data_IF_777135380465
#
_entry.id   IF_777135380465
#
_cell.length_a   1.000
_cell.length_b   1.000
_cell.length_c   1.000
_cell.angle_alpha   90.00
_cell.angle_beta   90.00
_cell.angle_gamma   90.00
#
_symmetry.space_group_name_H-M   'P 1'
#
loop_
_entity.id
_entity.type
_entity.pdbx_description
1 polymer ?
#
# COMPACT_ATOMS: atom_id res chain seq x y z
N UNK A 1 -13.45 -18.73 22.02
CA UNK A 1 -11.96 -18.79 22.23
C UNK A 1 -11.81 -17.53 23.31
N UNK A 2 -12.09 -16.61 23.11
CA UNK A 2 -12.09 -15.00 24.15
C UNK A 2 -13.17 -15.71 25.37
N UNK A 3 -13.84 -15.88 24.77
CA UNK A 3 -15.04 -16.11 25.69
C UNK A 3 -14.61 -17.35 26.56
N UNK A 4 -13.94 -18.33 26.80
CA UNK A 4 -13.67 -18.84 27.55
C UNK A 4 -12.44 -18.73 28.98
N UNK A 5 -11.75 -17.56 28.71
CA UNK A 5 -10.98 -16.51 29.82
C UNK A 5 -12.30 -16.72 31.02
N UNK A 6 -11.45 -16.31 32.22
CA UNK A 6 -12.09 -16.57 33.60
C UNK A 6 -12.58 -14.77 33.24
N UNK A 7 -13.97 -14.21 34.07
CA UNK A 7 -14.03 -13.14 34.62
C UNK A 7 -12.78 -12.34 35.34
N UNK A 8 -12.65 -10.89 34.82
CA UNK A 8 -11.59 -9.88 35.89
C UNK A 8 -11.62 -10.38 37.41
N UNK A 9 -10.50 -10.40 38.09
CA UNK A 9 -10.42 -10.79 39.41
C UNK A 9 -10.53 -9.02 40.19
N UNK A 10 -11.21 -8.96 41.14
CA UNK A 10 -11.46 -7.55 41.59
C UNK A 10 -10.20 -7.57 42.81
N UNK A 11 -9.64 -6.23 42.74
CA UNK A 11 -8.75 -5.60 42.95
C UNK A 11 -7.05 -5.71 42.28
N UNK A 12 -7.12 -6.61 41.07
CA UNK A 12 -6.50 -6.64 39.96
C UNK A 12 -5.85 -5.93 38.87
N UNK A 13 -4.86 -5.66 38.57
CA UNK A 13 -4.79 -5.09 37.43
C UNK A 13 -5.28 -6.68 36.19
N UNK A 14 -6.28 -6.76 35.26
CA UNK A 14 -6.23 -7.84 34.49
C UNK A 14 -6.26 -7.75 33.41
N UNK A 15 -4.88 -8.60 32.31
CA UNK A 15 -4.14 -8.35 31.32
C UNK A 15 -4.76 -9.69 30.35
N UNK A 16 -5.54 -9.74 29.19
CA UNK A 16 -5.57 -10.97 28.32
C UNK A 16 -4.77 -10.85 27.60
N UNK A 17 -4.46 -11.90 27.11
CA UNK A 17 -3.33 -12.42 25.93
C UNK A 17 -3.78 -13.35 24.97
N UNK A 18 -4.07 -12.80 23.86
CA UNK A 18 -4.12 -13.42 22.99
C UNK A 18 -3.94 -13.53 21.39
N UNK A 19 -3.74 -14.31 20.87
CA UNK A 19 -3.45 -14.50 19.33
C UNK A 19 -4.59 -14.51 18.39
N UNK A 20 -5.13 -13.74 17.95
CA UNK A 20 -6.21 -13.98 17.18
C UNK A 20 -6.43 -12.46 15.82
N UNK A 21 -7.32 -13.32 14.50
CA UNK A 21 -7.74 -11.88 13.62
C UNK A 21 -8.52 -11.45 13.98
N UNK A 22 -9.37 -10.96 15.05
CA UNK A 22 -10.59 -10.39 15.28
C UNK A 22 -11.47 -10.09 14.42
N UNK A 23 -12.40 -10.85 14.75
CA UNK A 23 -13.60 -10.95 13.83
C UNK A 23 -12.94 -10.57 12.35
N UNK A 24 -12.39 -11.51 12.01
CA UNK A 24 -11.89 -11.38 10.12
C UNK A 24 -11.84 -10.34 9.15
N UNK A 25 -11.28 -9.34 10.11
CA UNK A 25 -10.90 -8.33 8.87
C UNK A 25 -10.31 -8.33 8.28
N UNK A 26 -10.09 -7.91 7.50
CA UNK A 26 -10.05 -8.06 5.53
C UNK A 26 -8.25 -8.32 5.48
N UNK A 27 -7.68 -9.35 4.84
CA UNK A 27 -6.52 -9.22 4.56
C UNK A 27 -6.06 -10.75 5.75
N UNK A 28 -6.59 -11.49 6.20
CA UNK A 28 -5.71 -12.00 7.46
C UNK A 28 -6.76 -13.30 7.36
N UNK A 29 -6.58 -14.85 6.94
CA UNK A 29 -7.31 -15.88 7.82
C UNK A 29 -8.50 -16.03 8.75
N UNK A 30 -8.99 -16.54 9.06
CA UNK A 30 -10.25 -16.43 10.14
C UNK A 30 -9.11 -17.64 10.92
N UNK A 31 -8.62 -16.98 11.91
CA UNK A 31 -7.51 -17.41 12.83
C UNK A 31 -8.36 -16.69 14.25
N UNK A 32 -9.22 -18.32 15.04
CA UNK A 32 -9.29 -17.82 16.19
C UNK A 32 -10.43 -16.61 16.59
N UNK A 33 -11.23 -17.07 15.63
CA UNK A 33 -12.22 -15.51 15.43
C UNK A 33 -13.08 -15.53 17.17
N UNK A 34 -12.68 -13.72 17.27
CA UNK A 34 -13.74 -13.25 18.61
C UNK A 34 -13.87 -11.69 18.25
N UNK A 35 -15.01 -11.25 19.27
CA UNK A 35 -15.72 -10.06 18.58
C UNK A 35 -14.84 -8.91 19.75
N UNK A 36 -14.81 -7.38 19.79
CA UNK A 36 -14.48 -6.77 20.51
C UNK A 36 -15.57 -6.90 21.90
N UNK A 37 -16.42 -6.99 21.66
CA UNK A 37 -17.23 -7.60 22.52
C UNK A 37 -17.38 -8.91 23.62
N UNK A 38 -16.76 -9.49 23.02
CA UNK A 38 -16.35 -10.83 23.42
C UNK A 38 -15.08 -10.27 24.64
N UNK A 39 -14.51 -9.89 24.14
CA UNK A 39 -13.47 -9.46 25.37
C UNK A 39 -14.03 -8.48 25.84
N UNK A 40 -14.43 -7.44 26.19
CA UNK A 40 -15.52 -6.22 26.88
C UNK A 40 -15.91 -7.00 27.96
N UNK A 41 -16.66 -7.96 27.33
CA UNK A 41 -17.22 -9.20 28.85
C UNK A 41 -16.68 -9.92 29.54
N UNK A 42 -15.42 -9.78 29.33
CA UNK A 42 -14.35 -10.09 30.54
C UNK A 42 -14.19 -9.34 31.60
N UNK A 43 -14.28 -8.07 31.72
CA UNK A 43 -13.87 -6.76 32.38
C UNK A 43 -12.53 -6.73 32.52
N UNK A 44 -11.48 -7.36 31.51
CA UNK A 44 -10.14 -7.08 31.64
C UNK A 44 -9.86 -5.25 31.21
N UNK A 45 -8.98 -4.53 32.03
CA UNK A 45 -8.41 -3.52 31.24
C UNK A 45 -7.71 -3.19 30.51
N UNK A 46 -6.69 -4.14 30.00
CA UNK A 46 -6.33 -4.63 28.75
C UNK A 46 -6.31 -6.00 28.10
N UNK A 47 -5.69 -5.48 26.51
CA UNK A 47 -5.63 -6.68 25.47
C UNK A 47 -4.40 -6.91 25.15
N UNK A 48 -3.78 -7.63 25.30
CA UNK A 48 -2.51 -7.81 24.58
C UNK A 48 -2.90 -8.87 23.34
N UNK A 49 -3.19 -8.39 22.33
CA UNK A 49 -3.09 -8.73 21.20
C UNK A 49 -2.05 -9.17 20.10
N UNK A 50 -1.89 -10.43 19.39
CA UNK A 50 -1.11 -11.14 18.44
C UNK A 50 -1.61 -11.48 17.51
N UNK A 51 -0.87 -11.91 16.36
CA UNK A 51 -1.48 -12.00 14.80
C UNK A 51 -0.64 -11.61 13.62
N UNK A 52 -1.74 -10.43 13.77
CA UNK A 52 -1.86 -9.18 12.60
C UNK A 52 -0.41 -8.11 12.76
N UNK A 53 0.26 -8.44 11.93
CA UNK A 53 1.60 -7.44 11.82
C UNK A 53 1.25 -6.27 11.81
N UNK A 54 0.40 -5.41 11.44
CA UNK A 54 0.11 -4.10 11.18
C UNK A 54 -0.03 -3.41 13.22
N UNK A 55 0.51 -2.38 13.58
CA UNK A 55 -0.02 -2.19 14.67
C UNK A 55 -1.50 -1.26 14.76
N UNK A 56 -2.38 -1.54 15.80
CA UNK A 56 -3.53 -0.93 15.77
C UNK A 56 -3.68 -1.02 17.31
N UNK A 57 -4.46 0.23 17.43
CA UNK A 57 -5.22 0.66 18.80
C UNK A 57 -6.53 0.46 18.49
N UNK A 58 -7.12 -0.79 19.14
CA UNK A 58 -8.68 -1.10 18.43
C UNK A 58 -9.48 -0.04 19.10
N UNK A 59 -9.14 -0.43 20.52
CA UNK A 59 -10.14 0.46 21.55
C UNK A 59 -8.89 0.45 23.23
N UNK A 60 -9.61 1.68 23.55
CA UNK A 60 -8.92 2.34 24.82
C UNK A 60 -9.40 2.70 26.04
N UNK A 61 -10.50 1.52 26.20
CA UNK A 61 -11.79 1.12 27.09
C UNK A 61 -12.37 0.02 27.01
N UNK A 62 -11.32 -1.06 27.06
CA UNK A 62 -10.65 -1.40 27.54
C UNK A 62 -9.51 -1.31 26.69
N UNK A 63 -8.64 -1.00 26.82
CA UNK A 63 -7.42 -1.07 26.07
C UNK A 63 -7.21 -2.75 25.14
N UNK A 64 -7.11 -2.50 23.96
CA UNK A 64 -7.10 -3.81 23.18
C UNK A 64 -6.23 -3.48 21.95
N UNK A 65 -4.96 -3.91 22.14
CA UNK A 65 -3.87 -3.52 21.15
C UNK A 65 -3.02 -4.67 20.49
N UNK A 66 -3.03 -4.67 19.07
CA UNK A 66 -2.20 -5.34 18.22
C UNK A 66 -0.73 -4.02 18.24
N UNK A 67 0.30 -5.33 19.02
CA UNK A 67 1.51 -4.84 18.63
C UNK A 67 2.20 -4.43 17.30
N UNK A 68 1.72 -5.03 16.53
CA UNK A 68 2.09 -5.74 14.83
C UNK A 68 3.56 -6.31 14.73
N UNK A 69 4.58 -6.15 14.18
CA UNK A 69 5.45 -6.70 14.26
C UNK A 69 6.42 -5.90 14.65
N UNK A 70 8.06 -6.72 15.12
CA UNK A 70 9.03 -6.37 15.29
C UNK A 70 9.68 -5.28 14.50
N UNK A 71 9.79 -6.17 13.41
CA UNK A 71 10.55 -6.04 11.99
C UNK A 71 9.82 -6.31 10.78
N UNK A 72 9.62 -5.23 9.67
CA UNK A 72 8.59 -5.54 8.86
C UNK A 72 9.77 -5.92 7.40
N UNK A 73 9.27 -7.17 7.11
CA UNK A 73 9.80 -8.24 6.17
C UNK A 73 9.27 -8.00 4.93
N UNK A 74 8.95 -7.11 4.49
CA UNK A 74 8.15 -6.85 2.70
C UNK A 74 7.95 -5.84 2.44
N UNK A 75 7.42 -5.10 1.84
CA UNK A 75 6.97 -3.37 1.19
C UNK A 75 5.75 -3.30 1.42
N UNK A 76 4.47 -4.57 1.83
CA UNK A 76 3.43 -4.47 2.38
C UNK A 76 3.83 -3.62 4.31
N UNK A 77 4.38 -4.22 4.98
CA UNK A 77 4.86 -3.61 6.30
C UNK A 77 5.43 -2.58 6.40
N UNK A 78 5.42 -1.33 6.10
CA UNK A 78 5.88 -0.18 5.75
C UNK A 78 5.60 0.16 7.37
N UNK A 79 6.57 1.38 7.04
CA UNK A 79 6.80 2.22 8.60
C UNK A 79 7.42 1.66 9.75
N UNK A 80 7.40 2.44 11.06
CA UNK A 80 8.28 1.96 11.97
C UNK A 80 7.23 0.45 12.69
N UNK A 81 8.03 -0.27 13.19
CA UNK A 81 7.86 -1.40 14.04
C UNK A 81 9.21 -1.20 14.76
N UNK A 82 7.54 -2.22 16.19
CA UNK A 82 8.21 -2.16 17.57
C UNK A 82 7.46 -3.44 18.53
N UNK A 83 7.11 -2.60 19.56
CA UNK A 83 6.24 -2.75 20.66
C UNK A 83 5.42 -1.97 21.25
N UNK A 84 4.46 -2.06 22.26
CA UNK A 84 3.85 -1.25 22.88
C UNK A 84 4.37 -1.16 24.55
N UNK A 85 5.00 -0.01 24.95
CA UNK A 85 5.00 0.12 26.82
C UNK A 85 3.93 0.73 26.62
N UNK A 86 3.39 0.01 27.99
CA UNK A 86 2.08 0.40 28.77
C UNK A 86 2.25 0.63 30.33
N UNK A 87 2.14 1.95 30.29
CA UNK A 87 2.49 2.14 31.96
C UNK A 87 1.01 2.10 32.57
N UNK A 88 0.81 1.22 33.84
CA UNK A 88 -0.44 1.07 34.65
C UNK A 88 0.01 2.02 35.88
N UNK A 89 -0.63 2.61 36.83
CA UNK A 89 -0.54 3.19 38.36
C UNK A 89 -1.99 2.59 38.69
N UNK A 90 -1.92 1.51 39.81
CA UNK A 90 -3.13 0.69 40.39
C UNK A 90 -3.78 -0.18 39.44
N UNK A 91 -5.15 0.24 39.09
CA UNK A 91 -6.28 -0.55 38.28
C UNK A 91 -6.46 -0.05 36.99
N UNK A 92 -5.39 1.21 36.57
CA UNK A 92 -5.58 2.31 35.44
C UNK A 92 -4.36 2.17 34.68
N UNK A 93 -4.64 2.08 33.62
CA UNK A 93 -3.93 2.44 32.55
C UNK A 93 -3.20 3.90 32.01
N UNK A 94 -1.80 4.30 32.28
CA UNK A 94 -1.52 5.62 32.40
C UNK A 94 -1.17 6.32 31.35
N UNK A 95 -0.48 5.34 30.64
CA UNK A 95 0.43 5.54 29.52
C UNK A 95 0.40 4.68 28.21
N UNK A 96 0.48 4.47 27.03
CA UNK A 96 0.30 3.70 26.16
C UNK A 96 1.41 4.21 25.10
N UNK A 97 2.31 3.75 24.74
CA UNK A 97 3.44 4.56 23.88
C UNK A 97 3.85 3.67 22.65
N UNK A 98 4.24 3.69 21.55
CA UNK A 98 4.72 2.99 20.26
C UNK A 98 6.08 2.97 20.76
N UNK A 99 7.42 2.22 20.57
CA UNK A 99 8.40 1.99 20.70
C UNK A 99 9.17 1.42 19.87
N UNK A 100 9.63 2.22 18.99
CA UNK A 100 10.15 1.42 17.69
C UNK A 100 11.50 0.34 17.91
N UNK A 101 11.58 -0.84 16.91
CA UNK A 101 12.86 -1.57 17.41
C UNK A 101 13.38 -1.78 16.41
N UNK A 102 12.36 -1.56 15.23
CA UNK A 102 13.13 -1.50 13.36
C UNK A 102 14.54 -1.61 13.62
N UNK A 103 15.35 -2.15 12.96
CA UNK A 103 16.69 -2.12 12.38
C UNK A 103 17.04 -1.61 10.61
N UNK A 104 15.44 -1.31 10.28
CA UNK A 104 15.38 -1.29 8.88
C UNK A 104 13.80 -0.77 8.45
N UNK A 105 13.54 0.46 7.76
CA UNK A 105 12.30 0.55 7.77
C UNK A 105 11.63 0.27 6.27
N UNK A 106 10.77 -0.31 5.79
CA UNK A 106 10.10 -0.18 4.64
C UNK A 106 9.78 0.88 4.16
N UNK A 107 9.71 1.34 2.82
CA UNK A 107 8.96 2.86 2.72
C UNK A 107 8.52 2.38 1.26
N UNK A 108 7.43 2.94 0.91
CA UNK A 108 6.63 3.27 -0.49
C UNK A 108 6.55 5.03 -0.37
N UNK A 109 7.09 5.29 -0.98
CA UNK A 109 7.66 6.89 -1.58
C UNK A 109 6.81 6.73 -2.74
N UNK A 110 5.76 8.37 -2.63
CA UNK A 110 5.12 8.33 -4.11
C UNK A 110 5.42 9.74 -4.67
N UNK A 111 6.10 9.59 -5.58
CA UNK A 111 6.22 10.66 -6.12
C UNK A 111 5.52 11.41 -7.51
N UNK A 112 4.55 12.68 -7.24
CA UNK A 112 3.73 12.91 -8.21
C UNK A 112 4.62 13.70 -9.12
N UNK A 113 4.33 13.91 -10.61
CA UNK A 113 4.76 13.96 -11.67
C UNK A 113 3.70 14.64 -12.90
N UNK A 114 2.50 14.86 -12.18
CA UNK A 114 1.71 15.36 -12.76
C UNK A 114 1.78 17.08 -12.97
N UNK A 115 2.09 17.30 -14.50
CA UNK A 115 2.04 18.29 -15.37
C UNK A 115 3.88 18.60 -15.24
N UNK A 116 4.60 17.81 -14.94
CA UNK A 116 6.48 17.77 -15.24
C UNK A 116 6.54 17.33 -16.95
N UNK A 117 7.33 18.29 -17.25
CA UNK A 117 7.38 18.31 -18.83
C UNK A 117 9.62 17.87 -19.28
N UNK A 118 10.38 17.84 -17.94
CA UNK A 118 11.64 17.53 -18.09
C UNK A 118 12.46 16.99 -17.09
N UNK A 119 13.29 16.41 -17.49
CA UNK A 119 14.09 15.25 -16.33
C UNK A 119 14.84 15.90 -15.38
N UNK A 120 14.90 17.15 -15.70
CA UNK A 120 15.63 17.90 -14.27
C UNK A 120 14.61 17.75 -13.01
N UNK A 121 13.34 18.11 -13.16
CA UNK A 121 12.30 18.39 -12.66
C UNK A 121 11.88 17.13 -11.99
N UNK A 122 11.76 16.02 -12.45
CA UNK A 122 11.56 14.72 -12.22
C UNK A 122 12.76 14.12 -11.03
N UNK A 123 13.59 14.87 -11.44
CA UNK A 123 14.86 14.20 -10.07
C UNK A 123 14.64 15.18 -8.85
N UNK A 124 14.58 16.54 -9.37
CA UNK A 124 14.41 17.21 -8.31
C UNK A 124 13.03 17.13 -7.26
N UNK A 125 11.83 16.36 -7.73
CA UNK A 125 10.51 16.15 -7.15
C UNK A 125 11.11 14.68 -6.35
N UNK A 126 11.83 14.18 -6.83
CA UNK A 126 12.38 12.35 -6.43
C UNK A 126 13.49 12.73 -5.32
N UNK A 127 13.82 13.70 -5.72
CA UNK A 127 14.95 14.23 -4.57
C UNK A 127 14.48 14.66 -3.35
N UNK A 128 13.72 15.49 -3.14
CA UNK A 128 12.32 16.19 -2.16
C UNK A 128 11.67 15.03 -1.58
N UNK A 129 11.32 14.00 -2.30
CA UNK A 129 10.26 13.21 -1.58
C UNK A 129 11.07 12.05 -1.07
N UNK A 130 12.35 11.65 -1.47
CA UNK A 130 13.55 11.30 -0.77
C UNK A 130 13.95 11.69 0.64
N UNK A 131 14.14 12.91 0.62
CA UNK A 131 14.66 13.36 1.59
C UNK A 131 13.27 13.70 3.17
N UNK A 132 12.48 13.75 2.53
CA UNK A 132 11.50 14.07 3.02
C UNK A 132 11.08 12.56 4.20
N UNK A 133 11.60 11.43 3.45
CA UNK A 133 11.37 9.84 4.09
C UNK A 133 12.54 9.59 4.94
N UNK A 134 13.54 10.19 4.29
CA UNK A 134 15.55 10.07 5.64
C UNK A 134 14.54 10.80 6.78
N UNK A 135 13.96 12.05 6.58
CA UNK A 135 13.76 12.84 8.19
C UNK A 135 12.83 11.62 8.89
N UNK A 136 12.18 11.50 8.38
CA UNK A 136 11.01 10.20 8.97
C UNK A 136 11.49 9.29 9.38
N UNK A 137 12.76 8.64 9.01
CA UNK A 137 13.21 7.74 9.57
C UNK A 137 13.97 7.59 10.91
N UNK A 138 13.87 8.02 11.55
CA UNK A 138 14.93 8.52 12.70
C UNK A 138 16.62 7.74 12.97
N UNK A 139 16.97 8.38 11.50
CA UNK A 139 18.18 7.62 11.63
C UNK A 139 18.55 6.01 10.86
N UNK A 140 17.13 5.12 11.01
CA UNK A 140 17.45 4.22 10.60
C UNK A 140 17.65 4.21 8.96
N UNK A 141 18.18 3.28 8.30
CA UNK A 141 18.16 2.31 6.67
C UNK A 141 16.88 2.03 6.31
N UNK A 142 16.87 2.82 5.32
CA UNK A 142 14.98 2.21 4.13
C UNK A 142 15.37 1.35 3.40
N UNK A 143 14.45 0.27 3.11
CA UNK A 143 14.04 -0.36 2.09
C UNK A 143 12.97 0.78 0.86
N UNK A 144 13.32 1.27 0.26
CA UNK A 144 12.45 2.31 -0.84
C UNK A 144 11.97 1.96 -1.72
N UNK A 145 10.43 1.36 -2.17
CA UNK A 145 9.76 1.85 -3.76
C UNK A 145 9.68 3.17 -3.50
N UNK A 146 10.06 3.22 -5.18
CA UNK A 146 9.38 4.54 -5.47
C UNK A 146 8.52 4.55 -6.20
N UNK A 147 7.33 4.63 -6.77
CA UNK A 147 5.96 4.70 -7.36
C UNK A 147 5.71 5.89 -8.02
N UNK A 148 6.37 6.15 -9.14
CA UNK A 148 6.02 7.64 -9.45
C UNK A 148 4.40 7.56 -10.56
N UNK A 149 3.65 8.65 -10.23
CA UNK A 149 2.29 8.70 -10.92
C UNK A 149 2.21 9.96 -11.79
N UNK A 150 0.73 10.24 -12.13
CA UNK A 150 0.43 11.47 -12.70
C UNK A 150 0.36 11.83 -13.95
N UNK A 151 -0.39 12.69 -14.68
CA UNK A 151 -0.29 13.31 -16.38
C UNK A 151 0.72 13.58 -16.53
N UNK A 152 2.08 13.45 -17.23
CA UNK A 152 2.64 14.09 -17.76
C UNK A 152 3.48 14.27 -19.01
N UNK A 153 3.92 15.14 -19.09
CA UNK A 153 4.54 14.96 -20.89
C UNK A 153 6.00 14.10 -21.11
N UNK A 154 6.23 13.87 -19.69
CA UNK A 154 7.44 12.78 -19.14
C UNK A 154 6.92 11.39 -19.70
N UNK A 155 6.10 11.02 -19.51
CA UNK A 155 5.50 9.34 -19.64
C UNK A 155 5.96 8.72 -20.71
N UNK A 156 6.18 8.64 -21.87
CA UNK A 156 6.12 8.00 -23.03
C UNK A 156 7.51 7.78 -22.67
N UNK A 157 8.59 9.23 -22.45
CA UNK A 157 9.80 9.10 -21.96
C UNK A 157 10.52 7.83 -21.10
N UNK A 158 9.52 7.88 -20.19
CA UNK A 158 10.40 7.10 -18.44
C UNK A 158 9.80 5.80 -18.82
N UNK A 159 8.78 5.63 -20.02
CA UNK A 159 8.24 4.38 -20.49
C UNK A 159 9.22 3.95 -21.29
N UNK A 160 9.61 4.65 -22.07
CA UNK A 160 10.77 3.80 -23.15
C UNK A 160 12.30 3.60 -22.71
N UNK A 161 12.60 4.07 -21.98
CA UNK A 161 13.88 3.64 -21.18
C UNK A 161 13.69 3.39 -19.73
N UNK A 162 12.99 1.96 -19.20
CA UNK A 162 12.34 1.62 -18.02
C UNK A 162 14.23 1.55 -16.90
N UNK A 163 15.70 1.24 -17.94
CA UNK A 163 16.45 0.24 -16.84
C UNK A 163 17.01 1.71 -16.56
N UNK A 164 16.99 2.98 -17.90
CA UNK A 164 18.07 3.78 -17.43
C UNK A 164 17.55 4.84 -16.60
N UNK A 165 16.24 4.87 -16.18
CA UNK A 165 15.14 5.87 -15.47
C UNK A 165 16.13 5.21 -14.05
N UNK A 166 15.35 4.10 -13.96
CA UNK A 166 15.95 3.08 -12.50
C UNK A 166 17.21 3.17 -12.39
N UNK A 167 18.22 3.21 -13.29
CA UNK A 167 19.44 3.70 -12.80
C UNK A 167 19.96 4.96 -12.30
N UNK A 168 18.88 6.23 -13.31
CA UNK A 168 19.42 7.08 -12.23
C UNK A 168 18.74 7.58 -11.23
N UNK A 169 17.21 7.08 -10.84
CA UNK A 169 16.88 6.87 -10.03
C UNK A 169 17.90 6.57 -9.02
N UNK A 170 18.24 5.11 -8.72
CA UNK A 170 19.44 4.76 -7.81
C UNK A 170 20.42 5.61 -8.15
N UNK A 171 21.21 5.97 -8.63
CA UNK A 171 22.46 7.01 -8.58
C UNK A 171 21.99 8.30 -7.68
N UNK A 172 20.71 8.80 -7.44
CA UNK A 172 19.98 9.69 -7.04
C UNK A 172 19.93 9.50 -5.07
N UNK A 173 19.60 8.35 -5.47
CA UNK A 173 19.30 8.06 -3.74
C UNK A 173 20.96 7.39 -3.32
N UNK A 174 21.52 7.07 -3.77
CA UNK A 174 22.94 6.64 -3.31
C UNK A 174 23.62 8.03 -2.97
N UNK A 175 23.43 8.98 -4.06
CA UNK A 175 23.87 10.62 -3.90
C UNK A 175 23.43 11.16 -2.56
N UNK A 176 22.19 11.21 -2.32
CA UNK A 176 21.48 11.89 -1.07
C UNK A 176 21.77 10.74 0.29
N UNK A 177 21.64 9.52 0.16
CA UNK A 177 21.75 9.01 1.36
C UNK A 177 22.60 8.14 1.70
N UNK A 178 23.71 7.44 0.44
CA UNK A 178 24.47 6.80 0.94
C UNK A 178 23.76 5.00 0.86
N UNK A 179 24.90 4.37 1.90
CA UNK A 179 24.13 3.37 3.02
C UNK A 179 23.33 3.28 3.13
N UNK A 180 22.29 4.34 3.93
CA UNK A 180 21.21 4.38 5.04
C UNK A 180 19.61 4.10 3.68
N UNK A 181 20.24 4.18 2.38
CA UNK A 181 18.96 3.79 1.27
C UNK A 181 19.05 2.78 0.67
N UNK A 182 18.63 1.44 0.59
CA UNK A 182 18.35 1.18 -0.68
C UNK A 182 17.01 1.30 -1.38
N UNK A 183 17.15 1.55 -2.69
CA UNK A 183 15.78 1.18 -3.58
C UNK A 183 15.72 0.07 -3.98
N UNK A 184 14.60 -0.53 -3.29
CA UNK A 184 13.97 -2.13 -3.56
C UNK A 184 13.30 -1.90 -4.83
N UNK A 185 12.37 -1.24 -5.19
CA UNK A 185 11.96 -0.96 -6.26
C UNK A 185 11.95 0.25 -7.17
N UNK A 186 11.44 0.29 -8.41
CA UNK A 186 11.00 2.07 -8.77
C UNK A 186 10.09 1.46 -10.27
N UNK A 187 8.91 1.70 -9.79
CA UNK A 187 7.67 1.88 -10.68
C UNK A 187 6.89 3.07 -10.93
N UNK A 188 7.09 2.87 -12.63
CA UNK A 188 6.66 3.78 -13.35
C UNK A 188 4.97 3.71 -13.66
N UNK A 189 4.13 4.67 -13.22
CA UNK A 189 2.85 4.79 -13.29
C UNK A 189 2.36 5.74 -13.61
N UNK A 190 3.10 6.51 -14.36
CA UNK A 190 2.51 7.97 -15.27
C UNK A 190 2.00 7.53 -16.34
N UNK A 191 1.05 8.65 -16.81
CA UNK A 191 -0.17 8.55 -17.57
C UNK A 191 0.47 9.91 -18.29
N UNK A 192 -0.05 9.16 -20.17
CA UNK A 192 0.66 10.36 -21.25
C UNK A 192 -0.37 11.28 -20.72
N UNK A 193 0.01 12.87 -20.53
CA UNK A 193 -0.29 14.02 -20.44
C UNK A 193 -1.09 14.30 -21.81
N UNK A 194 -2.16 13.94 -22.49
CA UNK A 194 -2.54 14.48 -23.60
C UNK A 194 -2.72 16.11 -24.05
N UNK A 195 -2.34 16.58 -24.66
CA UNK A 195 -2.70 17.86 -25.20
C UNK A 195 -3.63 17.09 -26.35
N UNK A 196 -4.63 17.11 -26.09
CA UNK A 196 -5.91 17.08 -27.37
C UNK A 196 -4.93 18.27 -28.19
N UNK A 197 -4.66 18.29 -29.15
CA UNK A 197 -4.85 19.28 -30.02
C UNK A 197 -6.30 19.32 -30.69
N UNK A 198 -6.87 20.87 -30.27
CA UNK A 198 -8.42 21.00 -30.26
C UNK A 198 -8.36 20.84 -31.77
N UNK A 199 -7.43 20.73 -32.98
CA UNK A 199 -7.56 20.84 -34.76
C UNK A 199 -7.20 19.02 -34.56
N UNK A 200 -6.90 17.96 -33.74
CA UNK A 200 -7.43 16.71 -33.84
C UNK A 200 -9.19 16.30 -34.04
N UNK A 201 -9.39 16.25 -34.94
CA UNK A 201 -11.23 16.05 -35.36
C UNK A 201 -11.67 14.62 -34.05
N UNK A 202 -12.21 15.59 -32.93
CA UNK A 202 -13.19 14.50 -32.13
C UNK A 202 -14.02 14.01 -32.61
N UNK A 203 -13.89 13.61 -33.84
CA UNK A 203 -14.91 12.88 -34.62
C UNK A 203 -13.97 11.78 -35.43
N UNK A 204 -12.54 11.66 -35.20
CA UNK A 204 -11.87 10.13 -35.42
C UNK A 204 -12.16 9.38 -34.82
N UNK A 205 -11.93 8.06 -35.37
CA UNK A 205 -12.70 6.66 -34.31
C UNK A 205 -11.48 6.96 -33.78
N UNK A 206 -9.94 7.02 -33.73
CA UNK A 206 -9.55 7.01 -32.76
C UNK A 206 -9.65 8.00 -31.53
N UNK A 207 -10.30 9.70 -31.46
CA UNK A 207 -10.25 10.12 -30.81
C UNK A 207 -11.74 9.72 -29.82
N UNK A 208 -12.86 9.09 -30.48
CA UNK A 208 -13.75 8.25 -30.21
C UNK A 208 -13.95 7.02 -29.20
N UNK A 209 -12.77 6.35 -29.38
CA UNK A 209 -12.10 5.39 -28.92
C UNK A 209 -11.42 5.49 -27.49
N UNK A 210 -10.54 6.64 -27.72
CA UNK A 210 -9.92 7.23 -26.27
C UNK A 210 -10.99 7.83 -25.64
N UNK A 211 -11.93 8.74 -25.90
CA UNK A 211 -12.55 8.86 -24.98
C UNK A 211 -14.08 8.18 -24.51
N UNK A 212 -13.75 7.08 -25.16
CA UNK A 212 -14.37 5.82 -24.34
C UNK A 212 -13.82 5.01 -23.31
N UNK A 213 -12.46 5.02 -23.06
CA UNK A 213 -11.50 4.24 -22.74
C UNK A 213 -11.06 5.58 -21.26
N UNK A 214 -11.03 6.27 -22.07
CA UNK A 214 -10.73 7.75 -20.70
C UNK A 214 -12.24 7.57 -19.39
N UNK A 215 -13.76 7.51 -20.44
CA UNK A 215 -14.95 7.45 -19.55
C UNK A 215 -15.14 6.03 -19.03
N UNK A 216 -14.43 5.21 -19.05
CA UNK A 216 -14.54 4.02 -18.68
C UNK A 216 -14.67 4.08 -16.89
N UNK A 217 -15.24 3.89 -16.45
CA UNK A 217 -15.76 4.21 -14.83
C UNK A 217 -14.13 3.40 -14.09
N UNK A 218 -13.94 3.76 -13.04
CA UNK A 218 -12.43 3.57 -12.38
C UNK A 218 -13.06 2.61 -11.33
N UNK A 219 -14.26 2.06 -10.85
CA UNK A 219 -14.95 0.78 -10.45
C UNK A 219 -15.41 -0.05 -11.38
N UNK A 220 -14.50 -1.15 -10.50
CA UNK A 220 -14.52 -2.62 -11.18
C UNK A 220 -16.11 -3.06 -11.63
N UNK A 221 -17.34 -2.95 -10.33
CA UNK A 221 -18.34 -3.50 -10.63
C UNK A 221 -19.22 -2.36 -11.38
N UNK A 222 -18.81 -1.06 -12.07
CA UNK A 222 -19.45 -0.71 -13.34
C UNK A 222 -18.98 -0.75 -14.77
N UNK A 223 -17.65 -1.73 -15.01
CA UNK A 223 -17.26 -2.05 -15.70
C UNK A 223 -18.41 -3.61 -16.64
N UNK A 224 -18.66 -3.66 -17.23
CA UNK A 224 -19.18 -4.87 -18.08
C UNK A 224 -18.38 -5.88 -18.98
N UNK A 225 -18.35 -6.73 -18.26
CA UNK A 225 -18.10 -8.04 -19.03
C UNK A 225 -16.42 -8.02 -17.72
N UNK A 226 -15.77 -7.61 -17.22
CA UNK A 226 -14.82 -7.53 -16.23
C UNK A 226 -15.11 -9.04 -15.12
N UNK A 227 -15.85 -8.81 -15.21
CA UNK A 227 -16.50 -9.74 -13.84
C UNK A 227 -16.00 -11.16 -14.63
N UNK A 228 -16.72 -11.51 -16.00
CA UNK A 228 -16.28 -12.44 -16.93
C UNK A 228 -14.94 -13.02 -16.59
N UNK A 229 -14.41 -11.49 -17.58
CA UNK A 229 -13.23 -11.33 -17.48
C UNK A 229 -12.05 -12.22 -16.46
N UNK A 230 -12.57 -11.68 -15.20
CA UNK A 230 -11.80 -12.38 -14.18
C UNK A 230 -12.01 -13.52 -13.60
N UNK A 231 -12.99 -14.18 -13.93
CA UNK A 231 -13.44 -15.53 -13.77
C UNK A 231 -12.86 -16.78 -15.09
N UNK A 232 -12.62 -16.01 -16.04
CA UNK A 232 -11.86 -16.96 -17.10
C UNK A 232 -10.19 -16.55 -16.88
N UNK A 233 -9.73 -15.49 -16.67
CA UNK A 233 -7.89 -15.46 -15.83
C UNK A 233 -8.26 -16.50 -14.49
N UNK A 234 -9.19 -16.80 -13.75
CA UNK A 234 -8.86 -17.60 -12.90
C UNK A 234 -9.07 -19.09 -13.15
N UNK A 235 -9.69 -19.35 -14.32
CA UNK A 235 -9.53 -20.63 -14.58
C UNK A 235 -8.38 -20.90 -15.84
N UNK A 236 -7.18 -19.91 -16.10
CA UNK A 236 -6.18 -20.19 -16.41
C UNK A 236 -4.99 -20.09 -15.98
N UNK A 237 -5.30 -19.53 -14.65
CA UNK A 237 -3.75 -19.37 -13.72
C UNK A 237 -3.71 -20.42 -12.52
N UNK A 238 -2.58 -20.88 -12.14
CA UNK A 238 -3.00 -21.62 -11.10
C UNK A 238 -3.19 -21.28 -9.46
N UNK A 239 -4.02 -21.54 -8.97
CA UNK A 239 -4.80 -21.23 -7.75
C UNK A 239 -3.66 -20.70 -6.45
N UNK A 240 -2.20 -20.78 -6.34
CA UNK A 240 -1.41 -20.62 -5.68
C UNK A 240 -1.07 -19.13 -6.09
N UNK A 241 -1.38 -18.78 -7.39
CA UNK A 241 -1.04 -17.22 -7.68
C UNK A 241 -1.66 -16.33 -6.86
N UNK A 242 -3.31 -16.73 -6.77
CA UNK A 242 -4.50 -16.07 -6.04
C UNK A 242 -4.41 -15.80 -4.36
N UNK A 243 -3.43 -16.34 -3.98
CA UNK A 243 -3.52 -16.53 -2.28
C UNK A 243 -3.29 -15.23 -1.82
N UNK A 244 -3.71 -14.61 -0.31
CA UNK A 244 -3.93 -13.96 0.22
C UNK A 244 -2.31 -12.76 0.59
N UNK A 245 -1.08 -13.62 0.20
CA UNK A 245 -0.35 -12.93 0.30
C UNK A 245 0.43 -12.89 -1.19
N UNK A 246 -0.37 -12.99 -2.20
CA UNK A 246 -0.27 -12.70 -3.40
C UNK A 246 -0.34 -10.89 -4.40
N UNK A 247 0.40 -10.86 -5.17
CA UNK A 247 -0.21 -9.52 -5.67
C UNK A 247 -1.01 -9.64 -6.35
N UNK A 248 -1.22 -10.95 -6.98
CA UNK A 248 -2.84 -11.08 -8.09
C UNK A 248 -3.72 -11.47 -7.06
N UNK A 249 -4.17 -10.96 -5.48
CA UNK A 249 -5.03 -11.71 -5.31
C UNK A 249 -6.49 -10.82 -5.54
N UNK A 250 -7.00 -11.74 -6.43
CA UNK A 250 -8.41 -11.33 -7.20
C UNK A 250 -9.31 -11.54 -6.64
N UNK A 251 -9.37 -11.66 -5.05
CA UNK A 251 -10.28 -12.07 -4.00
C UNK A 251 -10.50 -10.35 -3.37
N UNK A 252 -9.37 -9.69 -3.04
CA UNK A 252 -9.20 -8.67 -2.89
C UNK A 252 -10.16 -6.95 -3.42
N UNK A 253 -10.72 -6.12 -3.44
CA UNK A 253 -11.55 -4.95 -4.35
C UNK A 253 -10.19 -4.01 -4.43
N UNK A 254 -9.54 -4.06 -3.71
CA UNK A 254 -8.20 -3.02 -3.97
C UNK A 254 -7.14 -3.39 -5.09
N UNK A 255 -7.21 -4.91 -5.08
CA UNK A 255 -6.20 -5.33 -6.21
C UNK A 255 -6.79 -5.47 -7.85
N UNK A 256 -8.69 -5.95 -7.61
CA UNK A 256 -9.15 -5.84 -8.66
C UNK A 256 -9.04 -4.22 -9.77
N UNK A 257 -9.19 -3.24 -8.39
CA UNK A 257 -9.22 -2.01 -8.98
C UNK A 257 -7.86 -1.21 -9.56
N UNK A 258 -6.73 -1.53 -8.86
CA UNK A 258 -5.45 -1.48 -9.69
C UNK A 258 -4.86 -2.16 -10.65
N UNK A 259 -5.39 -3.59 -10.93
CA UNK A 259 -5.39 -3.93 -12.60
C UNK A 259 -6.22 -3.23 -13.10
N UNK A 260 -7.95 -2.82 -13.32
CA UNK A 260 -8.30 -1.63 -13.70
C UNK A 260 -7.60 -0.54 -14.20
N UNK A 261 -6.98 0.24 -13.38
CA UNK A 261 -6.49 0.88 -13.58
C UNK A 261 -5.29 1.12 -14.85
N UNK A 262 -4.31 0.00 -14.46
CA UNK A 262 -3.24 -0.93 -14.51
C UNK A 262 -3.17 -0.79 -16.14
N UNK A 263 -4.75 -1.54 -16.54
CA UNK A 263 -5.04 -2.56 -17.57
C UNK A 263 -5.87 -0.96 -18.63
N UNK A 264 -6.20 0.29 -18.09
CA UNK A 264 -6.99 1.27 -19.01
C UNK A 264 -5.31 1.97 -19.38
N UNK A 265 -4.35 2.33 -18.66
CA UNK A 265 -3.28 3.36 -18.96
C UNK A 265 -2.26 2.42 -19.91
N UNK A 266 -2.81 0.86 -19.59
CA UNK A 266 -1.57 0.24 -20.46
C UNK A 266 -2.35 0.19 -21.95
N UNK A 267 -3.64 0.35 -22.22
CA UNK A 267 -4.41 0.24 -23.83
C UNK A 267 -4.07 1.85 -24.02
N UNK A 268 -4.36 3.04 -23.43
CA UNK A 268 -4.25 3.96 -23.53
C UNK A 268 -2.80 4.20 -24.19
N UNK A 269 -1.65 3.77 -23.42
CA UNK A 269 -0.28 3.44 -24.13
C UNK A 269 0.21 3.06 -25.26
N UNK A 270 -0.62 1.99 -25.62
CA UNK A 270 -0.58 1.38 -26.49
C UNK A 270 -1.72 1.91 -28.28
N UNK A 271 -2.70 2.54 -27.71
CA UNK A 271 -3.33 3.69 -29.12
C UNK A 271 -2.26 4.35 -28.86
N UNK A 272 -2.18 5.00 -28.11
CA UNK A 272 -1.18 6.64 -28.65
C UNK A 272 -0.06 6.16 -29.61
N UNK A 273 0.75 4.97 -29.30
CA UNK A 273 1.79 4.69 -29.49
C UNK A 273 1.84 3.91 -31.29
N UNK A 274 0.41 3.43 -31.33
CA UNK A 274 -0.27 3.15 -32.87
C UNK A 274 -0.57 3.77 -33.63
N UNK A 275 -1.47 5.43 -33.19
CA UNK A 275 -1.76 6.07 -33.81
C UNK A 275 -0.95 7.95 -34.07
N UNK A 276 -0.11 7.13 -33.44
CA UNK A 276 1.41 8.25 -33.78
C UNK A 276 2.12 7.84 -35.07
N UNK A 277 1.93 6.68 -35.55
CA UNK A 277 2.59 6.60 -37.11
C UNK A 277 1.95 7.21 -38.21
N UNK A 278 1.66 8.37 -38.19
CA UNK A 278 1.98 8.82 -39.55
C UNK A 278 2.27 10.14 -40.05
#
# INVERSE_FOLDING_TARGET
>A
LATAYAVAERGLFNIGLLHTSLDGREGHGVYAPCSIDDLRTRGYQYWALGHVHQQEFVAEAPWIVFPGCVQGRHIRETGAKGCVLVTVDDDTVTEVEHVPLDVLRWVLCRVDLTNVTEMPEVLELTREAIEKEQEAADSRPQAMRLRFHGATKMAERLAAYPERFEQQIRALGAEIAGENLWIERVENATVAKLELDENRDGDSAFGKLLAEILATPNNPDEIDGVKEVIADLRQKIPSEAFGDDSILNLDERPTIKRLVEEAKQMLIGRLLTVGGGQ
#
